data_IF_372763584147
#
_entry.id   IF_372763584147
#
_cell.length_a   1.000
_cell.length_b   1.000
_cell.length_c   1.000
_cell.angle_alpha   90.00
_cell.angle_beta   90.00
_cell.angle_gamma   90.00
#
_symmetry.space_group_name_H-M   'P 1'
#
loop_
_entity.id
_entity.type
_entity.pdbx_description
1 polymer ?
#
# COMPACT_ATOMS: atom_id res chain seq x y z
N UNK A 1 13.09 -9.37 11.68
CA UNK A 1 14.09 -8.62 10.99
C UNK A 1 13.37 -7.74 9.60
N UNK A 2 13.99 -6.29 10.23
CA UNK A 2 12.98 -5.49 9.13
C UNK A 2 13.61 -5.50 7.92
N UNK A 3 12.74 -5.59 6.94
CA UNK A 3 13.44 -5.94 5.39
C UNK A 3 12.93 -4.35 4.44
N UNK A 4 13.61 -3.66 4.16
CA UNK A 4 13.76 -2.66 3.06
C UNK A 4 12.85 -2.90 1.94
N UNK A 5 11.95 -1.57 1.06
CA UNK A 5 11.86 -2.52 -0.16
C UNK A 5 12.66 -2.39 -0.83
N UNK A 6 12.44 -3.40 -1.85
CA UNK A 6 13.19 -4.10 -3.19
C UNK A 6 13.15 -2.34 -4.16
N UNK A 7 12.64 -1.51 -4.30
CA UNK A 7 12.86 -0.22 -5.22
C UNK A 7 12.47 -0.45 -6.44
N UNK A 8 11.26 -1.02 -7.00
CA UNK A 8 10.84 -1.38 -8.61
C UNK A 8 10.97 0.04 -9.13
N UNK A 9 11.57 -0.09 -10.48
CA UNK A 9 12.22 0.75 -11.23
C UNK A 9 11.16 1.60 -11.71
N UNK A 10 11.36 3.15 -11.41
CA UNK A 10 10.39 4.29 -12.07
C UNK A 10 9.91 3.97 -13.65
N UNK A 11 8.82 4.09 -13.90
CA UNK A 11 8.14 3.98 -14.99
C UNK A 11 7.79 2.45 -15.31
N UNK A 12 8.02 1.65 -14.58
CA UNK A 12 7.33 0.17 -14.55
C UNK A 12 5.49 0.41 -14.46
N UNK A 13 5.40 -0.36 -15.51
CA UNK A 13 3.76 -0.54 -15.63
C UNK A 13 3.18 -1.28 -14.68
N UNK A 14 2.15 -0.81 -13.78
CA UNK A 14 1.51 -1.63 -12.85
C UNK A 14 0.86 -3.05 -12.87
N UNK A 15 1.74 -3.88 -12.53
CA UNK A 15 1.25 -5.11 -12.57
C UNK A 15 -0.04 -5.35 -12.50
N UNK A 16 -1.08 -5.92 -13.56
CA UNK A 16 -2.59 -6.12 -13.48
C UNK A 16 -2.61 -7.14 -12.29
N UNK A 17 -3.82 -6.93 -11.42
CA UNK A 17 -4.35 -8.04 -10.42
C UNK A 17 -5.60 -8.11 -10.44
N UNK A 18 -6.36 -9.24 -10.31
CA UNK A 18 -8.17 -9.34 -9.88
C UNK A 18 -8.23 -9.91 -8.80
N UNK A 19 -8.12 -9.87 -7.50
CA UNK A 19 -7.94 -9.90 -5.62
C UNK A 19 -9.29 -9.73 -5.52
N UNK A 20 -9.85 -11.09 -4.64
CA UNK A 20 -11.18 -10.98 -3.94
C UNK A 20 -11.01 -9.86 -2.17
N UNK A 21 -11.99 -8.95 -2.46
CA UNK A 21 -12.10 -7.99 -1.26
C UNK A 21 -12.93 -8.58 -0.10
N UNK A 22 -12.77 -9.07 0.89
CA UNK A 22 -12.99 -10.12 2.25
C UNK A 22 -14.17 -9.12 2.52
N UNK A 23 -13.66 -8.14 2.76
CA UNK A 23 -15.19 -7.32 3.11
C UNK A 23 -16.19 -6.71 2.38
N UNK A 24 -16.13 -7.09 0.92
CA UNK A 24 -17.41 -7.21 -0.48
C UNK A 24 -17.29 -8.91 -0.42
N UNK A 25 -17.73 -9.66 0.38
CA UNK A 25 -17.83 -11.05 0.42
C UNK A 25 -17.42 -11.96 -0.68
N UNK A 26 -16.06 -10.85 -0.67
CA UNK A 26 -14.52 -11.75 -1.51
C UNK A 26 -15.45 -11.00 -3.36
N UNK A 27 -15.93 -10.64 -3.52
CA UNK A 27 -15.88 -9.95 -4.93
C UNK A 27 -14.25 -9.82 -5.27
N UNK A 28 -14.66 -10.15 -6.82
CA UNK A 28 -13.13 -10.18 -7.14
C UNK A 28 -12.93 -8.82 -8.06
N UNK A 29 -11.85 -7.92 -7.26
CA UNK A 29 -12.25 -6.54 -7.99
C UNK A 29 -10.83 -6.40 -8.53
N UNK A 30 -10.69 -5.62 -9.88
CA UNK A 30 -9.55 -5.20 -11.08
C UNK A 30 -8.92 -4.06 -10.62
N UNK A 31 -7.22 -4.27 -10.75
CA UNK A 31 -6.55 -2.79 -10.91
C UNK A 31 -7.61 -1.95 -11.78
N UNK A 32 -8.10 -1.89 -12.94
CA UNK A 32 -8.61 -1.45 -13.88
C UNK A 32 -10.08 -0.79 -13.38
N UNK A 33 -10.61 -1.56 -12.73
CA UNK A 33 -11.53 -0.96 -12.08
C UNK A 33 -11.40 -0.17 -11.25
N UNK A 34 -10.55 -0.35 -9.94
CA UNK A 34 -10.39 0.30 -8.66
C UNK A 34 -9.04 1.52 -8.64
N UNK A 35 -8.63 1.37 -10.56
CA UNK A 35 -7.62 2.65 -10.16
C UNK A 35 -8.44 4.22 -10.17
N UNK A 36 -7.69 4.93 -9.38
CA UNK A 36 -7.81 6.65 -9.34
C UNK A 36 -8.06 7.05 -11.00
N UNK A 37 -8.86 8.65 -10.88
CA UNK A 37 -8.54 8.93 -12.05
C UNK A 37 -7.45 9.72 -12.09
N UNK A 38 -6.76 10.42 -11.43
CA UNK A 38 -5.42 10.83 -11.75
C UNK A 38 -4.16 10.11 -11.33
N UNK A 39 -4.34 8.95 -10.38
CA UNK A 39 -3.37 8.30 -9.43
C UNK A 39 -3.39 6.94 -8.92
N UNK A 40 -2.82 5.97 -8.41
CA UNK A 40 -2.92 5.32 -7.56
C UNK A 40 -2.06 4.84 -7.00
N UNK A 41 -2.45 4.31 -5.45
CA UNK A 41 -1.61 4.16 -4.63
C UNK A 41 -1.86 2.64 -4.09
N UNK A 42 -1.03 1.43 -4.25
CA UNK A 42 -0.95 0.37 -4.72
C UNK A 42 -0.02 0.03 -3.02
N UNK A 43 -0.76 -0.12 -1.51
CA UNK A 43 -0.07 -0.39 -0.43
C UNK A 43 -0.21 -2.15 -0.23
N UNK A 44 1.49 -2.89 -0.37
CA UNK A 44 1.40 -4.26 0.60
C UNK A 44 1.41 -4.31 2.25
N UNK A 45 0.34 -4.49 2.80
CA UNK A 45 0.24 -4.71 4.35
C UNK A 45 -0.39 -5.81 4.92
N UNK A 46 -0.28 -5.55 5.80
CA UNK A 46 -1.08 -6.56 6.70
C UNK A 46 -1.31 -6.24 8.21
N UNK A 47 -2.15 -7.11 8.77
CA UNK A 47 -3.26 -7.04 10.13
C UNK A 47 -2.37 -6.64 11.34
N UNK A 48 -1.11 -7.40 11.33
CA UNK A 48 -0.52 -7.50 12.85
C UNK A 48 1.21 -6.46 12.94
N UNK A 49 1.72 -6.17 11.77
CA UNK A 49 2.84 -5.72 11.93
C UNK A 49 2.94 -4.55 12.59
N UNK A 50 4.25 -4.34 13.25
CA UNK A 50 4.37 -3.31 14.21
C UNK A 50 4.40 -1.70 13.53
N UNK A 51 4.70 -1.70 12.25
CA UNK A 51 4.84 -0.67 11.14
C UNK A 51 4.01 -0.35 10.32
N UNK A 52 3.57 -0.96 10.10
CA UNK A 52 1.39 -1.13 9.69
C UNK A 52 0.57 0.00 10.69
N UNK A 53 0.81 -1.27 12.04
CA UNK A 53 0.30 -0.50 12.73
C UNK A 53 0.61 0.95 12.88
N UNK A 54 1.54 1.65 13.11
CA UNK A 54 2.83 2.91 13.43
C UNK A 54 1.96 3.33 12.16
N UNK A 55 1.53 3.28 11.11
CA UNK A 55 1.18 4.10 9.98
C UNK A 55 -0.11 4.53 9.52
N UNK A 56 -0.95 2.92 9.99
CA UNK A 56 -2.21 2.68 9.20
C UNK A 56 -3.09 4.24 9.28
N UNK A 57 -3.04 4.86 10.56
CA UNK A 57 -4.53 5.48 10.93
C UNK A 57 -3.57 7.00 9.94
N UNK A 58 -2.43 7.67 9.50
CA UNK A 58 -2.23 8.77 8.81
C UNK A 58 -2.20 8.18 7.26
N UNK A 59 -2.26 6.85 7.08
CA UNK A 59 -2.71 6.27 5.38
C UNK A 59 -4.41 6.34 5.30
N UNK A 60 -5.25 6.38 6.80
CA UNK A 60 -6.45 6.58 6.14
C UNK A 60 -6.85 8.13 6.07
N UNK A 61 -6.06 9.41 7.10
CA UNK A 61 -6.13 10.44 7.05
C UNK A 61 -5.90 10.92 5.39
N UNK A 62 -5.08 10.69 5.15
CA UNK A 62 -3.93 10.37 3.77
C UNK A 62 -5.54 10.43 2.62
N UNK A 63 -5.95 8.90 2.71
CA UNK A 63 -7.06 9.03 2.20
C UNK A 63 -8.21 10.02 1.74
N UNK A 64 -8.74 10.11 3.27
CA UNK A 64 -9.55 10.82 3.26
C UNK A 64 -9.68 12.57 2.78
N UNK A 65 -7.92 13.04 2.59
CA UNK A 65 -7.81 14.25 1.58
C UNK A 65 -7.41 14.58 0.53
N UNK A 66 -7.17 12.85 -0.17
CA UNK A 66 -6.58 12.77 -1.92
C UNK A 66 -7.81 11.82 -2.43
N UNK A 67 -8.64 11.20 -1.73
CA UNK A 67 -9.78 10.55 -2.87
C UNK A 67 -10.39 11.38 -3.65
N UNK A 68 -10.85 12.59 -2.74
CA UNK A 68 -11.99 13.38 -3.76
C UNK A 68 -10.82 14.20 -4.67
N UNK A 69 -9.69 14.06 -4.76
CA UNK A 69 -8.89 14.73 -5.60
C UNK A 69 -8.53 14.13 -6.59
N UNK A 70 -9.03 12.57 -6.73
CA UNK A 70 -9.06 11.81 -8.06
C UNK A 70 -7.70 10.85 -7.57
N UNK A 71 -6.96 10.48 -6.67
CA UNK A 71 -5.95 9.56 -5.81
C UNK A 71 -6.65 8.12 -5.37
N UNK A 72 -6.49 7.28 -5.67
CA UNK A 72 -7.42 6.08 -5.09
C UNK A 72 -6.12 5.12 -4.92
N UNK A 73 -6.47 4.34 -2.77
CA UNK A 73 -5.86 3.51 -2.57
C UNK A 73 -6.34 2.49 -2.63
N UNK A 74 -5.43 1.45 -2.89
CA UNK A 74 -5.84 0.06 -3.03
C UNK A 74 -4.43 -1.03 -2.14
N UNK A 75 -5.18 -1.24 -0.60
CA UNK A 75 -4.55 -2.38 0.15
C UNK A 75 -4.29 -3.41 -0.53
N UNK A 76 -3.20 -4.68 -1.01
CA UNK A 76 -3.30 -6.25 -0.39
C UNK A 76 -2.36 -6.35 0.90
N UNK A 77 -3.09 -7.58 1.06
CA UNK A 77 -2.31 -8.40 2.11
C UNK A 77 -1.98 -9.82 1.39
N UNK A 78 -0.54 -10.14 1.61
CA UNK A 78 -0.08 -11.08 0.57
C UNK A 78 0.25 -12.49 1.30
N UNK A 79 0.03 -12.25 2.87
CA UNK A 79 0.47 -12.90 4.10
C UNK A 79 0.25 -15.00 3.70
N UNK A 80 1.18 -15.35 4.35
CA UNK A 80 0.83 -16.78 4.30
C UNK A 80 -0.27 -17.31 5.71
N UNK A 81 -1.17 -17.33 5.79
CA UNK A 81 -2.54 -16.97 6.72
C UNK A 81 -2.24 -18.71 7.44
N UNK A 82 -1.61 -19.72 7.10
CA UNK A 82 -1.41 -20.59 7.50
C UNK A 82 -0.26 -20.73 8.91
N UNK A 83 0.87 -19.88 8.48
CA UNK A 83 1.45 -19.43 9.33
C UNK A 83 1.58 -18.35 10.25
N UNK A 84 0.25 -17.13 10.06
CA UNK A 84 0.23 -16.05 10.57
C UNK A 84 -1.50 -16.12 10.57
N UNK A 85 -2.09 -16.63 11.45
CA UNK A 85 -3.69 -16.56 11.45
C UNK A 85 -4.17 -14.98 11.92
N UNK A 86 -3.46 -13.87 12.14
CA UNK A 86 -4.08 -13.08 12.21
C UNK A 86 -3.87 -12.23 10.65
N UNK A 87 -3.70 -12.33 9.88
CA UNK A 87 -3.57 -11.90 8.36
C UNK A 87 -4.67 -12.35 7.98
N UNK A 88 -5.70 -13.41 7.61
CA UNK A 88 -6.54 -14.09 7.62
C UNK A 88 -7.90 -13.24 6.94
N UNK A 89 -8.64 -13.44 5.89
CA UNK A 89 -9.76 -12.71 5.33
C UNK A 89 -10.54 -11.86 6.26
N UNK A 90 -10.56 -13.13 7.37
CA UNK A 90 -11.91 -12.88 8.33
C UNK A 90 -10.95 -11.89 9.36
N UNK A 91 -10.01 -11.55 9.26
CA UNK A 91 -9.13 -10.77 10.82
C UNK A 91 -9.04 -9.46 9.28
N UNK A 92 -8.90 -9.49 8.38
CA UNK A 92 -8.41 -8.22 7.17
C UNK A 92 -10.15 -7.51 7.67
N UNK A 93 -11.67 -7.97 7.52
CA UNK A 93 -12.86 -7.27 7.77
C UNK A 93 -12.48 -7.03 9.06
N UNK A 94 -12.00 -7.45 10.34
CA UNK A 94 -12.07 -7.23 11.88
C UNK A 94 -11.18 -5.59 11.72
N UNK A 95 -9.79 -5.93 11.10
CA UNK A 95 -8.96 -4.83 11.58
C UNK A 95 -9.41 -3.55 10.53
N UNK A 96 -9.92 -3.76 8.96
CA UNK A 96 -10.75 -2.49 8.66
C UNK A 96 -11.63 -2.13 9.71
N UNK A 97 -12.65 -2.51 10.25
CA UNK A 97 -13.46 -2.30 10.79
C UNK A 97 -12.95 -1.12 11.97
N UNK A 98 -12.01 -2.17 12.95
CA UNK A 98 -11.43 -1.73 13.65
C UNK A 98 -10.59 -0.03 13.11
N UNK A 99 -9.75 0.28 12.18
CA UNK A 99 -8.85 1.56 11.82
C UNK A 99 -9.80 2.25 11.06
N UNK A 100 -11.20 2.07 10.63
CA UNK A 100 -12.17 2.47 9.98
C UNK A 100 -11.62 3.21 9.20
N UNK A 101 -11.30 2.32 7.81
CA UNK A 101 -10.82 2.94 6.39
C UNK A 101 -11.35 2.23 5.13
N UNK A 102 -11.63 2.94 4.39
CA UNK A 102 -12.58 2.44 3.34
C UNK A 102 -12.22 2.58 2.12
N UNK A 103 -10.82 2.27 2.00
CA UNK A 103 -10.23 1.75 0.52
C UNK A 103 -10.25 0.37 0.55
N UNK A 104 -10.37 -0.22 -0.45
CA UNK A 104 -9.90 -1.58 -0.96
C UNK A 104 -9.61 -2.56 -0.39
N UNK A 105 -9.33 -3.49 0.10
CA UNK A 105 -8.48 -4.15 1.16
C UNK A 105 -8.73 -5.83 0.85
N UNK A 106 -7.56 -6.00 -0.30
CA UNK A 106 -7.56 -6.78 -1.09
C UNK A 106 -6.53 -8.28 -0.77
N UNK A 107 -6.74 -9.18 -0.82
CA UNK A 107 -6.18 -10.72 -0.62
C UNK A 107 -5.62 -11.62 -1.36
N UNK A 108 -4.33 -11.38 -1.72
CA UNK A 108 -3.89 -12.04 -2.69
C UNK A 108 -2.66 -13.35 -2.06
N UNK A 109 -4.27 -14.45 -2.35
CA UNK A 109 -3.85 -15.95 -1.27
C UNK A 109 -2.43 -16.26 -2.30
N UNK A 110 -2.17 -16.12 -3.60
CA UNK A 110 -1.25 -16.84 -4.13
C UNK A 110 0.42 -16.07 -3.55
N UNK A 111 0.32 -15.01 -3.54
CA UNK A 111 1.19 -14.27 -3.45
C UNK A 111 2.46 -14.29 -5.27
N UNK A 112 1.56 -14.17 -5.73
CA UNK A 112 2.17 -13.94 -7.50
C UNK A 112 1.75 -12.75 -7.80
N UNK A 113 0.53 -11.91 -6.80
CA UNK A 113 0.83 -10.40 -7.14
C UNK A 113 1.55 -9.40 -6.31
N UNK A 114 1.67 -9.85 -4.89
CA UNK A 114 3.28 -9.71 -4.52
C UNK A 114 4.24 -9.86 -5.25
N UNK A 115 4.79 -11.17 -5.46
CA UNK A 115 5.81 -11.01 -6.88
C UNK A 115 6.52 -10.32 -7.82
N UNK A 116 4.80 -10.12 -8.40
CA UNK A 116 4.87 -8.69 -9.75
C UNK A 116 5.07 -7.51 -9.29
N UNK A 117 4.89 -6.91 -8.02
CA UNK A 117 5.16 -5.92 -7.88
C UNK A 117 6.61 -5.72 -7.59
N UNK A 118 7.01 -7.04 -6.80
CA UNK A 118 8.28 -7.09 -6.28
C UNK A 118 8.61 -6.94 -4.82
N UNK A 119 7.33 -6.95 -4.20
CA UNK A 119 6.95 -5.87 -2.64
C UNK A 119 7.71 -6.99 -1.98
N UNK A 120 8.63 -6.57 -0.73
CA UNK A 120 9.13 -7.37 0.05
C UNK A 120 9.24 -7.14 1.69
N UNK A 121 8.19 -6.08 2.39
CA UNK A 121 7.85 -5.64 3.63
C UNK A 121 6.36 -5.59 3.66
N UNK A 122 5.81 -5.10 4.75
CA UNK A 122 4.84 -4.01 5.36
C UNK A 122 4.83 -3.39 6.13
N UNK A 123 4.69 -2.27 5.80
CA UNK A 123 3.78 -1.43 4.70
C UNK A 123 5.22 -1.58 3.50
N UNK A 124 4.73 -1.50 2.16
CA UNK A 124 5.06 -1.36 0.93
C UNK A 124 4.50 -0.43 -0.16
N UNK A 125 4.86 0.85 -0.25
CA UNK A 125 3.97 1.99 -1.36
C UNK A 125 4.65 1.98 -2.57
N UNK A 126 3.82 1.77 -3.43
CA UNK A 126 3.81 1.82 -4.82
C UNK A 126 2.88 2.92 -5.37
N UNK A 127 3.17 3.68 -5.97
CA UNK A 127 2.14 5.10 -6.66
C UNK A 127 2.70 5.17 -7.87
N UNK A 128 1.30 5.33 -8.35
CA UNK A 128 1.60 5.33 -10.34
C UNK A 128 0.56 6.31 -10.44
N UNK A 129 1.11 6.89 -11.45
CA UNK A 129 0.53 7.98 -12.27
C UNK A 129 -1.09 7.32 -13.41
N UNK A 130 -2.12 8.39 -14.10
CA UNK A 130 -3.19 8.11 -14.60
C UNK A 130 -2.82 6.56 -15.83
N UNK A 131 -1.80 7.28 -16.14
CA UNK A 131 -1.60 5.54 -17.24
C UNK A 131 -0.72 4.50 -16.25
N UNK A 132 -0.96 4.25 -15.36
CA UNK A 132 -0.51 3.13 -14.21
C UNK A 132 0.95 2.78 -14.57
N UNK A 133 1.95 4.08 -15.12
CA UNK A 133 3.30 4.19 -14.57
C UNK A 133 3.99 4.42 -13.34
N UNK A 134 4.68 3.82 -13.11
CA UNK A 134 5.32 3.99 -11.19
C UNK A 134 6.07 5.04 -11.19
N UNK A 135 5.63 6.16 -10.87
CA UNK A 135 5.79 7.10 -10.44
C UNK A 135 6.38 7.71 -8.80
N UNK A 136 6.36 6.85 -8.05
CA UNK A 136 7.16 6.92 -6.82
C UNK A 136 6.80 5.12 -5.77
N UNK A 137 7.59 5.13 -5.33
CA UNK A 137 8.09 3.86 -4.44
C UNK A 137 8.89 4.28 -3.01
N UNK A 138 8.37 3.59 -1.88
CA UNK A 138 9.60 3.58 -1.07
C UNK A 138 8.67 3.85 0.76
N UNK A 139 9.13 4.67 1.28
CA UNK A 139 8.70 5.08 2.34
C UNK A 139 7.11 5.85 2.34
N UNK A 140 6.46 5.81 3.49
CA UNK A 140 5.45 7.01 4.04
C UNK A 140 6.01 8.46 4.31
N UNK A 141 7.24 8.16 5.53
CA UNK A 141 8.05 9.26 5.77
C UNK A 141 9.16 8.94 6.41
N UNK A 142 9.62 9.78 7.26
CA UNK A 142 10.76 9.25 8.08
C UNK A 142 10.83 8.41 9.47
N UNK A 143 9.18 8.26 10.25
CA UNK A 143 9.10 7.69 10.91
C UNK A 143 9.02 6.47 11.20
N UNK A 144 9.56 5.69 12.43
CA UNK A 144 9.86 4.40 12.40
C UNK A 144 9.30 3.56 13.82
N UNK A 145 8.71 2.42 14.30
CA UNK A 145 8.20 2.57 15.50
C UNK A 145 9.85 2.23 16.62
N UNK A 146 9.38 2.98 17.18
CA UNK A 146 10.56 3.44 18.42
C UNK A 146 11.86 4.82 17.58
N UNK A 147 11.87 5.19 16.86
CA UNK A 147 12.56 6.23 16.61
C UNK A 147 12.33 7.90 17.11
N UNK A 148 11.05 8.09 17.48
CA UNK A 148 10.64 9.66 17.77
C UNK A 148 10.23 10.04 17.26
N UNK A 149 10.62 10.26 15.76
CA UNK A 149 9.78 10.83 14.91
C UNK A 149 8.19 10.94 14.83
N UNK A 150 7.56 12.17 14.25
CA UNK A 150 6.22 11.98 14.26
C UNK A 150 5.74 11.19 12.76
N UNK A 151 4.34 10.97 12.70
CA UNK A 151 4.02 10.28 11.75
C UNK A 151 3.35 11.35 10.45
N UNK A 152 3.65 11.61 9.81
CA UNK A 152 3.42 12.65 9.09
C UNK A 152 3.01 12.98 7.42
N UNK A 153 3.47 11.23 6.74
CA UNK A 153 3.07 11.20 5.76
C UNK A 153 3.88 11.92 4.48
N UNK A 154 4.88 13.11 5.12
CA UNK A 154 5.37 13.95 4.05
C UNK A 154 5.70 13.45 2.56
N UNK A 155 6.36 12.23 2.55
CA UNK A 155 7.13 11.68 1.11
C UNK A 155 6.17 11.45 0.43
N UNK A 156 4.66 10.52 0.68
CA UNK A 156 3.91 10.96 0.17
C UNK A 156 3.07 11.87 -0.52
N UNK A 157 3.09 12.67 0.23
CA UNK A 157 2.07 14.00 0.05
C UNK A 157 2.73 14.60 -0.83
N UNK A 158 4.21 14.98 -0.98
CA UNK A 158 5.38 15.22 -1.88
C UNK A 158 4.62 14.43 -3.05
N UNK A 159 5.12 13.36 -3.61
CA UNK A 159 4.63 12.56 -4.39
C UNK A 159 3.46 12.76 -5.04
N UNK A 160 2.43 12.95 -4.29
CA UNK A 160 0.70 13.25 -4.39
C UNK A 160 0.41 14.65 -5.02
N UNK A 161 0.83 15.45 -4.66
CA UNK A 161 0.90 17.07 -4.82
C UNK A 161 2.20 17.40 -6.00
N UNK A 162 3.18 16.71 -6.29
CA UNK A 162 3.54 16.56 -7.45
C UNK A 162 2.96 16.13 -9.03
N UNK A 163 2.33 15.36 -8.57
CA UNK A 163 1.44 14.49 -9.67
C UNK A 163 0.09 15.31 -10.21
N UNK A 164 -0.44 15.96 -9.14
CA UNK A 164 -1.39 16.73 -9.06
C UNK A 164 -1.05 17.96 -9.74
N UNK A 165 -0.18 18.53 -9.32
CA UNK A 165 0.64 19.69 -10.28
C UNK A 165 1.12 19.91 -11.82
N UNK A 166 1.32 18.66 -11.84
CA UNK A 166 1.91 18.04 -13.01
C UNK A 166 3.40 18.39 -13.22
N UNK A 167 4.28 18.34 -11.63
CA UNK A 167 5.42 18.96 -11.31
C UNK A 167 6.17 17.06 -11.49
N UNK A 168 7.52 17.08 -11.56
CA UNK A 168 8.13 16.20 -11.81
C UNK A 168 8.74 15.64 -10.15
N UNK A 169 8.38 14.16 -10.03
CA UNK A 169 8.87 13.51 -8.73
C UNK A 169 10.31 13.76 -7.92
N UNK A 170 10.59 13.72 -6.94
CA UNK A 170 11.80 13.65 -6.72
C UNK A 170 12.58 12.40 -6.92
N UNK A 171 14.37 13.00 -7.38
CA UNK A 171 14.92 11.68 -7.40
C UNK A 171 15.04 10.82 -6.92
N UNK A 172 15.19 11.30 -5.24
CA UNK A 172 15.57 10.37 -4.33
C UNK A 172 14.35 10.06 -3.42
N UNK A 173 14.06 8.62 -3.84
CA UNK A 173 12.92 8.11 -2.56
C UNK A 173 13.87 6.91 -2.08
N UNK A 174 13.32 7.07 -0.53
CA UNK A 174 14.05 6.21 0.16
C UNK A 174 13.06 4.74 0.29
N UNK A 175 13.67 3.80 0.87
CA UNK A 175 13.01 2.63 0.81
C UNK A 175 11.44 2.34 2.28
N UNK A 176 10.92 2.08 1.88
CA UNK A 176 10.03 1.21 2.75
C UNK A 176 11.16 0.65 4.18
N UNK A 177 10.63 0.39 5.10
CA UNK A 177 11.09 -0.69 6.27
C UNK A 177 9.55 -0.96 7.11
N UNK A 178 9.89 -2.60 6.98
CA UNK A 178 9.19 -3.46 7.63
C UNK A 178 9.29 -4.50 7.90
N UNK A 179 8.36 -5.63 8.49
CA UNK A 179 8.01 -6.60 8.46
C UNK A 179 8.21 -6.95 6.72
N UNK A 180 8.97 -8.36 7.01
CA UNK A 180 8.90 -9.04 5.88
C UNK A 180 7.54 -9.94 4.71
N UNK A 181 7.61 -9.82 3.74
CA UNK A 181 5.86 -10.60 3.76
C UNK A 181 6.41 -11.80 3.82
N UNK A 182 5.16 -12.87 4.60
CA UNK A 182 5.21 -13.88 4.91
C UNK A 182 4.52 -14.90 3.93
N UNK A 183 5.75 -14.90 3.18
CA UNK A 183 6.35 -16.09 1.84
C UNK A 183 5.66 -17.60 2.68
N UNK A 184 5.03 -18.08 1.89
CA UNK A 184 4.71 -19.76 1.28
C UNK A 184 5.80 -20.44 1.51
#
# INVERSE_FOLDING_TARGET
>A
MNTPSNMLALGTKAPFFELPNPSKTNELQSLEELKGEKGTLVIFMCNHCPFVLHVIDKINELYEDYNEKGIEFIAINANDIEKYPDDSPEKMIEFQIERNFDFPYLFDESQAIAKAYDAACTPDFYFFDDKLDLVYRGQMDDSRPGNNKDVTGEDLIIAFENLLAGESQEEIQRPSMGCNIKWK
#
